data_IF_866659558352
#
_entry.id   IF_866659558352
#
_cell.length_a   1.000
_cell.length_b   1.000
_cell.length_c   1.000
_cell.angle_alpha   90.00
_cell.angle_beta   90.00
_cell.angle_gamma   90.00
#
_symmetry.space_group_name_H-M   'P 1'
#
loop_
_entity.id
_entity.type
_entity.pdbx_description
1 polymer ?
#
# COMPACT_ATOMS: atom_id res chain seq x y z
N UNK A 1 3.24 12.40 15.51
CA UNK A 1 3.52 11.34 14.88
C UNK A 1 4.12 11.59 13.50
N UNK A 2 4.94 11.26 13.36
CA UNK A 2 5.23 11.33 11.51
C UNK A 2 4.32 10.62 10.34
N UNK A 3 3.44 11.67 9.54
CA UNK A 3 3.26 10.65 9.44
C UNK A 3 3.50 10.64 8.06
N UNK A 4 4.21 9.04 8.07
CA UNK A 4 5.05 8.38 7.11
C UNK A 4 4.36 7.77 5.64
N UNK A 5 4.70 8.86 4.63
CA UNK A 5 4.34 8.85 3.32
C UNK A 5 4.86 7.33 2.57
N UNK A 6 4.20 6.54 2.56
CA UNK A 6 5.28 4.94 1.69
C UNK A 6 5.15 5.69 0.43
N UNK A 7 5.97 5.01 -0.29
CA UNK A 7 6.14 4.96 -1.83
C UNK A 7 5.68 3.87 -2.16
N UNK A 8 4.30 3.38 -2.86
CA UNK A 8 3.88 1.74 -3.00
C UNK A 8 4.96 1.72 -4.47
N UNK A 9 4.89 2.17 -5.21
CA UNK A 9 6.39 1.62 -6.53
C UNK A 9 7.43 1.45 -6.22
N UNK A 10 8.17 1.90 -4.65
CA UNK A 10 9.11 1.58 -4.35
C UNK A 10 9.01 0.16 -3.29
N UNK A 11 8.40 0.62 -2.63
CA UNK A 11 7.66 -1.16 -2.30
C UNK A 11 7.65 -2.27 -2.81
N UNK A 12 7.07 -2.23 -4.04
CA UNK A 12 7.09 -3.32 -4.97
C UNK A 12 8.21 -3.74 -5.55
N UNK A 13 8.87 -2.73 -5.80
CA UNK A 13 10.54 -2.93 -6.51
C UNK A 13 11.37 -3.84 -5.37
N UNK A 14 10.81 -3.10 -3.91
CA UNK A 14 12.05 -3.95 -3.20
C UNK A 14 11.40 -5.12 -2.93
N UNK A 15 10.00 -5.39 -2.66
CA UNK A 15 9.52 -7.12 -3.18
C UNK A 15 10.24 -7.75 -4.01
N UNK A 16 10.26 -7.35 -5.42
CA UNK A 16 10.52 -8.31 -6.07
C UNK A 16 11.94 -8.92 -6.53
N UNK A 17 12.32 -7.40 -5.97
CA UNK A 17 14.12 -7.54 -5.47
C UNK A 17 14.29 -8.93 -4.75
N UNK A 18 13.59 -8.85 -3.96
CA UNK A 18 13.73 -9.64 -2.54
C UNK A 18 13.11 -11.05 -3.11
N UNK A 19 12.32 -11.27 -3.57
CA UNK A 19 12.01 -12.28 -4.17
C UNK A 19 13.38 -13.15 -4.97
N UNK A 20 14.10 -12.27 -5.52
CA UNK A 20 15.02 -12.54 -6.37
C UNK A 20 16.47 -12.89 -6.29
N UNK A 21 16.89 -12.19 -4.63
CA UNK A 21 17.91 -11.60 -4.29
C UNK A 21 18.50 -12.52 -2.68
N UNK A 22 17.14 -12.68 -1.93
CA UNK A 22 17.79 -12.94 -0.67
C UNK A 22 16.90 -14.22 0.11
N UNK A 23 17.70 -15.04 0.40
CA UNK A 23 17.71 -15.73 1.46
C UNK A 23 17.74 -15.32 3.24
N UNK A 24 17.24 -14.83 4.02
CA UNK A 24 17.08 -14.08 5.45
C UNK A 24 17.21 -12.34 5.59
N UNK A 25 16.26 -12.15 6.25
CA UNK A 25 16.65 -10.63 7.30
C UNK A 25 15.85 -9.44 6.66
N UNK A 26 14.69 -10.12 6.56
CA UNK A 26 13.30 -9.29 6.30
C UNK A 26 13.26 -8.45 7.30
N UNK A 27 12.82 -6.96 7.09
CA UNK A 27 12.28 -5.82 8.19
C UNK A 27 11.68 -4.55 6.75
N UNK A 28 10.80 -5.19 6.57
CA UNK A 28 9.67 -3.92 5.76
C UNK A 28 10.22 -2.40 6.69
N UNK A 29 10.22 -1.39 5.80
CA UNK A 29 10.53 -0.12 6.26
C UNK A 29 9.25 0.10 7.15
N UNK A 30 8.31 -0.44 7.20
CA UNK A 30 7.26 -0.24 7.92
C UNK A 30 6.81 -1.59 8.80
N UNK A 31 6.73 -1.79 10.29
CA UNK A 31 6.04 -3.25 10.49
C UNK A 31 5.19 -4.23 10.11
N UNK A 32 4.39 -2.56 9.83
CA UNK A 32 3.19 -3.56 9.22
C UNK A 32 2.95 -4.44 7.68
N UNK A 33 3.69 -4.08 7.16
CA UNK A 33 4.04 -4.50 6.00
C UNK A 33 4.88 -6.05 5.74
N UNK A 34 4.69 -6.26 6.89
CA UNK A 34 5.17 -7.46 7.01
C UNK A 34 4.30 -8.64 7.11
N UNK A 35 3.40 -8.51 7.12
CA UNK A 35 2.23 -8.99 6.82
C UNK A 35 1.34 -9.35 5.07
N UNK A 36 2.22 -8.13 4.84
CA UNK A 36 1.72 -7.71 3.40
C UNK A 36 2.42 -8.43 1.96
N UNK A 37 1.78 -9.24 1.11
CA UNK A 37 2.42 -9.62 0.29
C UNK A 37 2.13 -9.20 -1.15
N UNK A 38 3.01 -8.68 -1.93
CA UNK A 38 2.05 -8.45 -3.21
C UNK A 38 1.40 -8.94 -4.08
N UNK A 39 0.75 -8.53 -4.75
CA UNK A 39 -0.05 -9.44 -6.10
C UNK A 39 -0.11 -8.47 -7.29
N UNK A 40 -0.13 -9.17 -8.35
CA UNK A 40 0.02 -8.84 -9.63
C UNK A 40 -0.95 -7.89 -10.04
N UNK A 41 -2.22 -8.24 -9.63
CA UNK A 41 -3.78 -7.24 -9.77
C UNK A 41 -3.17 -5.95 -8.45
N UNK A 42 -2.83 -5.12 -8.74
CA UNK A 42 -2.49 -3.88 -8.56
C UNK A 42 -3.79 -3.33 -7.41
N UNK A 43 -4.80 -3.56 -7.55
CA UNK A 43 -6.37 -3.49 -6.82
C UNK A 43 -6.34 -4.21 -5.90
N UNK A 44 -5.95 -5.75 -5.88
CA UNK A 44 -5.45 -6.81 -4.42
C UNK A 44 -4.71 -6.63 -4.06
N UNK A 45 -2.97 -6.30 -4.69
CA UNK A 45 -2.30 -6.17 -3.67
C UNK A 45 -1.85 -4.55 -2.96
N UNK A 46 -2.72 -3.51 -3.11
CA UNK A 46 -3.38 -2.30 -2.52
C UNK A 46 -4.45 -2.71 -1.58
N UNK A 47 -5.51 -3.46 -1.96
CA UNK A 47 -6.23 -4.10 -0.39
C UNK A 47 -5.54 -4.52 0.47
N UNK A 48 -5.00 -5.80 0.29
CA UNK A 48 -4.20 -6.52 0.83
C UNK A 48 -2.89 -5.67 1.57
N UNK A 49 -2.38 -4.65 1.12
CA UNK A 49 -1.76 -3.57 2.23
C UNK A 49 -2.42 -2.64 3.39
N UNK A 50 -3.74 -2.73 3.17
CA UNK A 50 -4.86 -1.80 3.69
C UNK A 50 -4.98 -2.86 5.12
N UNK A 51 -5.69 -4.52 4.83
CA UNK A 51 -5.66 -5.49 5.51
C UNK A 51 -4.56 -5.59 6.78
N UNK A 52 -2.83 -5.89 6.22
CA UNK A 52 -2.06 -5.67 7.14
C UNK A 52 -1.90 -4.83 7.66
N UNK A 53 -2.12 -3.63 7.38
CA UNK A 53 -1.75 -2.17 8.22
C UNK A 53 -2.97 -2.26 9.15
N UNK A 54 -4.18 -3.06 8.92
CA UNK A 54 -5.13 -3.11 9.80
C UNK A 54 -4.86 -4.12 11.10
N UNK A 55 -4.36 -5.54 10.75
CA UNK A 55 -3.77 -6.39 11.67
C UNK A 55 -2.73 -6.13 12.09
N UNK A 56 -2.07 -5.35 11.69
CA UNK A 56 -0.92 -4.46 12.73
C UNK A 56 -1.74 -3.25 14.01
N UNK A 57 -2.58 -3.00 13.92
CA UNK A 57 -3.31 -2.03 14.33
C UNK A 57 -3.41 -0.39 14.03
N UNK A 58 -2.69 -0.29 13.04
CA UNK A 58 -2.48 1.43 12.32
C UNK A 58 -3.72 1.83 11.95
N UNK A 59 -4.41 3.43 12.30
CA UNK A 59 -4.61 4.20 11.83
C UNK A 59 -5.19 4.57 10.95
N UNK A 60 -4.23 5.12 11.07
CA UNK A 60 -3.79 6.09 9.56
C UNK A 60 -2.50 6.16 8.94
N UNK A 61 -2.36 5.88 7.53
CA UNK A 61 -0.76 5.93 7.14
C UNK A 61 -1.49 6.88 5.17
N UNK A 62 -0.32 7.19 4.93
CA UNK A 62 -0.19 7.66 3.70
C UNK A 62 0.50 7.03 3.01
N UNK A 63 0.19 6.85 1.00
CA UNK A 63 0.44 6.64 0.18
C UNK A 63 0.74 7.09 -1.16
N UNK A 64 1.70 7.16 -1.52
CA UNK A 64 1.85 7.85 -3.08
C UNK A 64 2.14 6.67 -4.12
N UNK A 65 1.41 6.75 -5.46
CA UNK A 65 1.91 5.81 -6.28
C UNK A 65 2.41 6.75 -7.71
N UNK A 66 2.99 6.39 -8.53
CA UNK A 66 3.67 6.61 -9.80
C UNK A 66 2.21 6.92 -10.36
N UNK A 67 2.14 7.69 -11.14
CA UNK A 67 0.96 7.84 -12.51
C UNK A 67 0.69 6.27 -13.01
N UNK A 68 1.70 5.90 -13.90
CA UNK A 68 1.76 4.50 -14.38
C UNK A 68 1.30 3.83 -13.71
N UNK A 69 1.63 3.51 -12.53
CA UNK A 69 0.88 2.49 -11.26
C UNK A 69 -0.95 2.38 -10.87
N UNK A 70 -0.77 4.08 -10.29
CA UNK A 70 -2.08 4.78 -10.24
C UNK A 70 -3.09 4.56 -11.45
N UNK A 71 -2.32 4.94 -12.50
CA UNK A 71 -3.38 4.41 -13.69
C UNK A 71 -3.61 2.89 -13.99
N UNK A 72 -3.40 2.13 -12.95
CA UNK A 72 -3.63 0.50 -13.51
C UNK A 72 -4.53 0.18 -12.50
N UNK A 73 -4.73 1.04 -11.02
CA UNK A 73 -5.58 0.80 -10.09
C UNK A 73 -7.02 1.25 -10.38
N UNK A 74 -8.23 0.45 -10.15
CA UNK A 74 -9.38 0.70 -9.92
C UNK A 74 -9.99 1.22 -8.63
N UNK A 75 -9.91 2.27 -7.82
CA UNK A 75 -9.97 2.77 -6.58
C UNK A 75 -11.26 2.62 -6.34
N UNK A 76 -11.97 2.43 -7.37
CA UNK A 76 -13.96 2.45 -6.40
C UNK A 76 -13.72 0.75 -6.54
N UNK A 77 -13.08 -0.31 -7.10
CA UNK A 77 -12.91 -1.29 -6.81
C UNK A 77 -12.55 -1.68 -5.04
N UNK A 78 -10.85 -1.04 -4.85
CA UNK A 78 -10.33 -1.27 -4.01
C UNK A 78 -11.11 -0.49 -2.33
N UNK A 79 -11.95 0.84 -2.69
CA UNK A 79 -12.95 1.09 -2.52
C UNK A 79 -14.22 -0.17 -1.51
N UNK A 80 -14.51 -0.69 -2.20
CA UNK A 80 -15.45 -1.70 -2.16
C UNK A 80 -14.87 -3.14 -1.46
N UNK A 81 -13.46 -3.27 -1.66
CA UNK A 81 -12.54 -4.16 -1.15
C UNK A 81 -13.05 -3.81 0.69
N UNK A 82 -12.11 -2.58 1.05
CA UNK A 82 -12.37 -2.53 1.98
C UNK A 82 -13.06 -1.52 3.01
N UNK A 83 -14.21 -1.43 2.12
CA UNK A 83 -15.59 -0.26 2.74
C UNK A 83 -15.96 -0.63 4.32
N UNK A 84 -15.49 -2.29 4.75
CA UNK A 84 -16.46 -2.79 5.94
C UNK A 84 -14.94 -2.25 7.24
N UNK A 85 -13.77 -1.89 7.17
CA UNK A 85 -12.93 -1.51 7.85
C UNK A 85 -11.90 -0.35 7.69
N UNK A 86 -12.00 0.38 6.18
CA UNK A 86 -11.03 1.68 6.24
C UNK A 86 -11.69 2.13 4.80
N UNK A 87 -11.38 3.82 4.84
CA UNK A 87 -11.73 4.42 3.67
C UNK A 87 -10.46 5.30 2.94
N UNK A 88 -10.43 5.61 2.18
CA UNK A 88 -9.01 6.03 1.08
C UNK A 88 -9.64 7.41 0.59
N UNK A 89 -9.07 8.06 1.21
CA UNK A 89 -9.05 9.87 0.46
C UNK A 89 -7.74 9.60 -0.89
N UNK A 90 -8.29 10.16 -2.15
CA UNK A 90 -7.58 9.58 -3.24
C UNK A 90 -7.55 11.19 -3.63
N UNK A 91 -5.80 11.49 -3.93
CA UNK A 91 -5.76 13.08 -4.63
C UNK A 91 -4.86 13.12 -5.70
N UNK A 92 -4.92 12.99 -7.00
CA UNK A 92 -4.04 13.71 -7.99
C UNK A 92 -2.93 14.97 -7.55
N UNK A 93 -1.84 14.49 -7.87
CA UNK A 93 -0.27 14.64 -7.66
C UNK A 93 0.20 15.20 -9.03
N UNK A 94 1.37 16.29 -9.11
CA UNK A 94 1.87 16.53 -10.19
C UNK A 94 2.81 15.11 -10.87
N UNK A 95 3.17 14.43 -9.69
CA UNK A 95 4.15 13.17 -10.25
C UNK A 95 3.13 11.26 -9.77
N UNK A 96 1.96 11.66 -9.86
CA UNK A 96 1.17 11.03 -9.27
C UNK A 96 -0.05 10.56 -9.13
N UNK A 97 0.04 9.97 -8.02
CA UNK A 97 -1.66 10.08 -6.77
C UNK A 97 -0.98 9.69 -5.33
N UNK A 98 -1.49 10.35 -4.87
CA UNK A 98 -1.73 10.43 -3.18
C UNK A 98 -2.81 9.64 -2.32
N UNK A 99 -2.77 8.88 -1.49
CA UNK A 99 -3.35 8.22 -0.86
C UNK A 99 -3.66 8.49 0.52
N UNK A 100 -3.82 8.87 1.01
CA UNK A 100 -4.53 8.32 2.84
C UNK A 100 -5.78 7.40 3.32
N UNK A 101 -5.44 6.61 3.78
CA UNK A 101 -5.59 5.76 4.50
C UNK A 101 -6.02 5.91 5.89
N UNK A 102 -7.12 5.59 6.12
CA UNK A 102 -7.85 6.14 7.74
C UNK A 102 -8.48 4.42 7.94
N UNK A 103 -7.81 3.86 8.37
CA UNK A 103 -8.37 2.44 9.32
C UNK A 103 -9.48 2.59 10.96
N UNK A 104 -10.51 1.65 10.45
CA UNK A 104 -11.38 1.70 11.77
C UNK A 104 -10.95 0.43 12.91
#
# INVERSE_FOLDING_TARGET
MENKTLNYDALVAEYQDNLTSKLRGFGSSCDFLELWVHDEDDDLSLAGMIESAKASGVSLFSLTMSGGTAGRVDFDRVRKIVEGFATLAVAEEADGTRIEVSIR
#
